data_IF_416434398128
#
_entry.id   IF_416434398128
#
_cell.length_a   1.000
_cell.length_b   1.000
_cell.length_c   1.000
_cell.angle_alpha   90.00
_cell.angle_beta   90.00
_cell.angle_gamma   90.00
#
_symmetry.space_group_name_H-M   'P 1'
#
loop_
_entity.id
_entity.type
_entity.pdbx_description
1 polymer ?
#
# COMPACT_ATOMS: atom_id res chain seq x y z
N UNK A 1 -4.24 -29.81 2.14
CA UNK A 1 -5.38 -31.31 2.47
C UNK A 1 -6.18 -30.59 2.14
N UNK A 2 -7.27 -31.48 1.48
CA UNK A 2 -8.83 -30.83 1.35
C UNK A 2 -9.54 -31.51 2.64
N UNK A 3 -9.49 -30.17 2.95
CA UNK A 3 -10.66 -30.05 4.33
C UNK A 3 -12.16 -30.73 3.98
N UNK A 4 -13.01 -31.55 3.40
CA UNK A 4 -14.37 -31.99 2.88
C UNK A 4 -15.51 -30.97 3.75
N UNK A 5 -15.41 -30.16 4.92
CA UNK A 5 -16.03 -29.54 5.23
C UNK A 5 -16.14 -28.19 5.10
N UNK A 6 -14.99 -27.85 4.52
CA UNK A 6 -14.72 -26.34 3.86
C UNK A 6 -15.15 -26.12 2.29
N UNK A 7 -15.88 -25.69 1.93
CA UNK A 7 -16.04 -25.18 0.39
C UNK A 7 -15.43 -23.61 0.16
N UNK A 8 -15.33 -23.31 -0.68
CA UNK A 8 -15.20 -21.99 -1.10
C UNK A 8 -16.07 -21.39 -2.34
N UNK A 9 -17.34 -20.50 -1.60
CA UNK A 9 -18.11 -20.02 -2.38
C UNK A 9 -17.78 -19.06 -3.39
N UNK A 10 -18.30 -18.96 -4.38
CA UNK A 10 -18.18 -18.02 -5.63
C UNK A 10 -18.51 -16.62 -5.50
N UNK A 11 -17.33 -15.68 -5.74
CA UNK A 11 -17.57 -14.44 -5.17
C UNK A 11 -18.94 -13.51 -5.75
N UNK A 12 -19.04 -14.27 -7.25
CA UNK A 12 -20.71 -13.63 -8.29
C UNK A 12 -21.86 -14.07 -7.11
N UNK A 13 -21.98 -12.62 -6.83
CA UNK A 13 -23.12 -12.72 -6.41
C UNK A 13 -24.92 -13.51 -6.70
N UNK A 14 -24.67 -13.37 -7.94
CA UNK A 14 -25.71 -14.09 -8.27
C UNK A 14 -25.39 -15.82 -8.83
N UNK A 15 -24.25 -15.81 -8.66
CA UNK A 15 -24.03 -17.62 -8.14
C UNK A 15 -23.78 -17.97 -6.96
N UNK A 16 -23.06 -17.79 -6.11
CA UNK A 16 -22.46 -18.26 -4.87
C UNK A 16 -22.56 -19.37 -4.09
N UNK A 17 -22.57 -20.32 -5.58
CA UNK A 17 -22.21 -22.13 -5.66
C UNK A 17 -20.96 -22.44 -4.82
N UNK A 18 -21.11 -23.49 -3.81
CA UNK A 18 -20.03 -23.78 -3.17
C UNK A 18 -19.28 -24.46 -4.06
N UNK A 19 -17.60 -24.55 -3.70
CA UNK A 19 -16.61 -25.18 -5.04
C UNK A 19 -15.91 -25.92 -3.84
N UNK A 20 -14.93 -27.36 -4.35
CA UNK A 20 -13.56 -27.25 -3.66
C UNK A 20 -12.66 -26.61 -3.97
N UNK A 21 -11.72 -26.32 -2.47
CA UNK A 21 -10.79 -25.40 -1.95
C UNK A 21 -9.75 -25.45 -3.81
N UNK A 22 -9.51 -26.66 -3.92
CA UNK A 22 -9.08 -26.87 -4.97
C UNK A 22 -8.97 -26.18 -6.18
N UNK A 23 -10.18 -25.98 -6.43
CA UNK A 23 -10.74 -25.48 -7.80
C UNK A 23 -10.16 -23.98 -7.97
N UNK A 24 -9.77 -23.26 -9.34
CA UNK A 24 -9.55 -22.34 -9.32
C UNK A 24 -10.49 -21.39 -9.85
N UNK A 25 -11.79 -21.93 -10.75
CA UNK A 25 -12.68 -21.59 -11.26
C UNK A 25 -14.22 -22.15 -10.60
N UNK A 26 -15.07 -21.33 -10.34
CA UNK A 26 -16.36 -22.04 -9.95
C UNK A 26 -16.56 -22.99 -11.35
N UNK A 27 -17.21 -23.86 -10.47
CA UNK A 27 -17.69 -25.06 -11.65
C UNK A 27 -18.95 -24.52 -12.18
N UNK A 28 -19.97 -23.94 -11.65
CA UNK A 28 -21.29 -23.30 -12.36
C UNK A 28 -21.01 -22.03 -13.06
N UNK A 29 -20.38 -21.14 -12.53
CA UNK A 29 -20.51 -20.12 -13.71
C UNK A 29 -19.06 -19.78 -14.27
N UNK A 30 -17.90 -20.21 -13.98
CA UNK A 30 -16.48 -20.12 -14.26
C UNK A 30 -16.17 -18.76 -13.90
N UNK A 31 -16.59 -17.89 -13.06
CA UNK A 31 -15.97 -17.02 -12.18
C UNK A 31 -14.79 -17.45 -11.37
N UNK A 32 -13.97 -16.87 -11.69
CA UNK A 32 -12.62 -17.20 -10.59
C UNK A 32 -12.78 -16.62 -9.17
N UNK A 33 -12.38 -18.25 -8.58
CA UNK A 33 -13.02 -18.23 -7.31
C UNK A 33 -11.54 -17.25 -6.51
N UNK A 34 -12.18 -16.40 -5.56
CA UNK A 34 -10.93 -15.69 -4.64
C UNK A 34 -10.59 -16.41 -3.07
N UNK A 35 -9.66 -16.03 -3.09
CA UNK A 35 -8.83 -17.06 -1.74
C UNK A 35 -8.25 -15.94 -1.01
N UNK A 36 -9.41 -15.42 0.09
CA UNK A 36 -8.93 -14.18 0.61
C UNK A 36 -8.31 -14.90 1.63
N UNK A 37 -7.17 -14.81 2.31
CA UNK A 37 -6.59 -15.54 3.09
C UNK A 37 -6.41 -13.72 4.52
N UNK A 38 -6.34 -14.18 5.93
CA UNK A 38 -6.81 -13.51 6.76
C UNK A 38 -5.81 -13.69 8.07
N UNK A 39 -4.81 -12.76 8.80
CA UNK A 39 -4.68 -13.18 9.56
C UNK A 39 -5.39 -12.43 11.18
N UNK A 40 -5.35 -13.33 11.87
CA UNK A 40 -6.61 -13.04 13.36
C UNK A 40 -5.49 -12.91 14.26
N UNK A 41 -6.45 -11.78 14.98
CA UNK A 41 -5.37 -11.22 16.38
C UNK A 41 -6.35 -11.51 17.92
N UNK A 42 -5.62 -11.10 18.94
CA UNK A 42 -6.99 -11.65 19.46
C UNK A 42 -6.82 -12.83 20.52
N UNK A 43 -7.19 -12.99 21.62
CA UNK A 43 -7.12 -13.97 22.56
C UNK A 43 -8.05 -15.25 22.18
N UNK A 44 -9.26 -14.89 21.49
CA UNK A 44 -9.77 -16.23 21.29
C UNK A 44 -9.48 -17.20 20.23
N UNK A 45 -8.31 -16.85 19.27
CA UNK A 45 -7.58 -17.41 18.12
C UNK A 45 -7.14 -18.76 19.01
N UNK A 46 -6.81 -18.71 19.94
CA UNK A 46 -5.49 -19.46 21.04
C UNK A 46 -6.19 -20.99 21.18
N UNK A 47 -7.73 -20.84 21.30
CA UNK A 47 -8.38 -22.23 21.21
C UNK A 47 -8.78 -22.67 20.45
N UNK A 48 -8.66 -21.87 18.97
CA UNK A 48 -9.04 -22.74 17.49
C UNK A 48 -7.80 -23.98 17.15
N UNK A 49 -8.13 -25.08 16.31
CA UNK A 49 -7.33 -25.98 16.25
C UNK A 49 -7.28 -25.63 14.23
N UNK A 50 -6.29 -25.98 13.23
CA UNK A 50 -6.10 -25.95 11.89
C UNK A 50 -7.00 -27.13 11.22
N UNK A 51 -7.74 -26.64 10.97
CA UNK A 51 -8.77 -27.59 9.74
C UNK A 51 -10.14 -27.03 10.43
N UNK A 52 -10.37 -26.47 11.73
CA UNK A 52 -11.77 -25.65 11.75
C UNK A 52 -12.37 -24.34 11.13
N UNK A 53 -13.31 -24.36 11.11
CA UNK A 53 -14.14 -23.47 10.66
C UNK A 53 -14.88 -23.06 11.53
N UNK A 54 -14.26 -21.68 11.71
CA UNK A 54 -14.62 -20.54 12.48
C UNK A 54 -15.98 -19.86 12.12
N UNK A 55 -17.25 -19.87 12.73
CA UNK A 55 -18.44 -18.87 12.51
C UNK A 55 -18.81 -19.30 11.31
N UNK A 56 -18.56 -20.80 10.63
CA UNK A 56 -19.27 -21.64 9.50
C UNK A 56 -18.45 -20.50 8.61
N UNK A 57 -17.44 -19.64 8.58
CA UNK A 57 -17.49 -19.38 7.26
C UNK A 57 -15.35 -18.74 7.01
N UNK A 58 -15.17 -18.92 8.29
CA UNK A 58 -13.42 -19.05 8.16
C UNK A 58 -12.62 -20.54 8.89
N UNK A 59 -11.86 -20.73 7.36
CA UNK A 59 -11.18 -22.01 7.63
C UNK A 59 -10.09 -21.34 8.72
N UNK A 60 -9.43 -22.03 9.62
CA UNK A 60 -7.61 -22.16 10.28
C UNK A 60 -7.36 -23.01 9.50
N UNK A 61 -6.08 -22.13 8.72
CA UNK A 61 -5.03 -23.24 8.09
C UNK A 61 -4.13 -23.40 8.91
N UNK A 62 -3.41 -22.69 9.68
CA UNK A 62 -2.65 -22.69 10.37
C UNK A 62 -2.12 -21.59 11.15
N UNK A 63 -2.16 -21.96 12.86
CA UNK A 63 -1.43 -20.80 13.57
C UNK A 63 -2.66 -19.86 13.18
N UNK A 64 -2.56 -18.46 12.60
CA UNK A 64 -3.56 -17.66 13.04
C UNK A 64 -3.94 -16.85 11.83
N UNK A 65 -3.77 -17.89 10.72
CA UNK A 65 -4.34 -17.86 9.15
C UNK A 65 -5.26 -18.35 9.17
N UNK A 66 -6.37 -17.86 8.53
CA UNK A 66 -7.75 -17.66 8.11
C UNK A 66 -7.65 -17.65 6.77
N UNK A 67 -8.62 -18.53 6.16
CA UNK A 67 -8.89 -18.91 4.38
C UNK A 67 -10.82 -18.48 4.79
N UNK A 68 -11.17 -16.74 4.45
CA UNK A 68 -12.34 -16.69 5.00
C UNK A 68 -13.06 -17.41 2.96
N UNK A 69 -14.06 -18.55 3.77
CA UNK A 69 -14.32 -18.96 2.75
C UNK A 69 -15.82 -18.38 1.55
N UNK A 70 -16.33 -17.15 2.27
CA UNK A 70 -17.46 -16.76 1.87
C UNK A 70 -16.86 -15.02 1.50
N UNK A 71 -15.94 -14.80 0.68
CA UNK A 71 -15.52 -13.88 0.31
C UNK A 71 -16.41 -12.22 -0.22
N UNK A 72 -17.42 -12.97 -0.65
CA UNK A 72 -18.47 -11.89 -1.45
C UNK A 72 -19.33 -11.34 -0.42
N UNK A 73 -19.28 -12.16 0.77
CA UNK A 73 -20.06 -11.50 1.94
C UNK A 73 -19.62 -10.68 2.45
N UNK A 74 -20.25 -9.51 2.87
CA UNK A 74 -19.04 -8.45 3.95
C UNK A 74 -19.14 -8.99 5.22
N UNK A 75 -17.61 -9.05 6.03
CA UNK A 75 -17.79 -9.68 7.25
C UNK A 75 -18.53 -8.50 7.91
N UNK A 76 -18.99 -8.79 9.43
CA UNK A 76 -19.16 -8.36 11.00
C UNK A 76 -18.16 -7.33 10.72
N UNK A 77 -18.74 -6.02 11.02
CA UNK A 77 -18.20 -4.89 11.98
C UNK A 77 -19.03 -4.33 12.78
N UNK A 78 -18.50 -4.21 13.76
CA UNK A 78 -19.04 -3.56 15.17
C UNK A 78 -19.28 -2.21 15.17
N UNK A 79 -20.43 -1.64 15.99
CA UNK A 79 -20.71 -0.55 16.17
C UNK A 79 -19.69 0.96 16.47
N UNK A 80 -18.81 0.18 17.34
CA UNK A 80 -18.08 1.26 18.25
C UNK A 80 -16.80 0.62 17.80
N UNK A 81 -15.62 1.03 17.50
CA UNK A 81 -14.14 1.06 17.10
C UNK A 81 -13.84 0.68 18.34
N UNK A 82 -13.16 0.15 19.11
CA UNK A 82 -11.96 -0.44 20.34
C UNK A 82 -10.67 0.07 19.65
N UNK A 83 -10.27 1.08 21.03
CA UNK A 83 -8.72 2.11 20.89
C UNK A 83 -7.93 1.01 20.52
N UNK A 84 -7.51 -0.31 20.86
CA UNK A 84 -6.31 -1.30 19.94
C UNK A 84 -6.75 -1.27 19.01
N UNK A 85 -7.81 -1.02 18.19
CA UNK A 85 -8.54 -1.08 16.65
C UNK A 85 -8.10 0.16 16.15
N UNK A 86 -8.30 0.83 16.62
CA UNK A 86 -8.02 2.28 16.10
C UNK A 86 -6.87 3.11 15.45
N UNK A 87 -5.13 2.16 15.27
CA UNK A 87 -4.62 3.01 14.83
C UNK A 87 -4.09 1.88 13.52
N UNK A 88 -4.73 0.99 13.26
CA UNK A 88 -4.95 0.52 11.80
C UNK A 88 -5.88 1.49 11.07
N UNK A 89 -6.77 2.23 11.81
CA UNK A 89 -7.38 2.86 10.83
C UNK A 89 -6.79 4.18 10.82
N UNK A 90 -5.80 4.45 11.54
CA UNK A 90 -5.75 6.02 11.38
C UNK A 90 -4.25 6.66 10.04
N UNK A 91 -3.63 4.62 10.40
CA UNK A 91 -1.90 4.57 9.79
C UNK A 91 -2.98 3.72 8.30
N UNK A 92 -4.02 3.48 7.92
CA UNK A 92 -4.64 3.51 6.80
C UNK A 92 -3.75 3.71 5.09
N UNK A 93 -3.28 5.37 5.52
CA UNK A 93 -2.34 5.36 4.42
C UNK A 93 -1.25 4.25 4.22
N UNK A 94 -0.26 3.51 4.89
CA UNK A 94 0.70 2.92 4.90
C UNK A 94 0.49 1.18 4.78
N UNK A 95 -0.88 1.28 3.91
CA UNK A 95 -1.54 0.09 3.52
C UNK A 95 -0.68 -0.78 2.57
N UNK A 96 0.31 -0.26 2.32
CA UNK A 96 1.69 -1.46 1.13
C UNK A 96 2.09 -1.98 2.33
N UNK A 97 2.09 -1.28 3.46
CA UNK A 97 3.19 -2.11 4.64
C UNK A 97 2.63 -2.88 6.19
N UNK A 98 1.37 -1.70 6.45
CA UNK A 98 0.48 -2.45 7.33
C UNK A 98 -0.61 -2.89 6.74
N UNK A 99 -0.95 -3.99 7.51
CA UNK A 99 -2.44 -4.95 7.40
C UNK A 99 -3.79 -3.60 7.88
N UNK A 100 -4.95 -3.93 7.11
CA UNK A 100 -5.96 -3.66 7.35
C UNK A 100 -7.11 -4.66 8.20
N UNK A 101 -7.82 -3.35 9.27
CA UNK A 101 -8.71 -4.57 9.52
C UNK A 101 -10.23 -4.82 8.36
N UNK A 102 -10.15 -6.21 8.69
CA UNK A 102 -10.90 -6.98 7.72
C UNK A 102 -12.80 -6.88 8.40
N UNK A 103 -12.33 -6.83 9.37
CA UNK A 103 -13.93 -6.80 10.49
C UNK A 103 -13.79 -8.23 11.87
N UNK A 104 -15.10 -8.10 12.29
CA UNK A 104 -14.81 -8.81 13.80
C UNK A 104 -15.66 -10.43 13.43
N UNK A 105 -14.95 -11.05 14.66
CA UNK A 105 -15.56 -12.17 15.24
C UNK A 105 -16.32 -12.63 16.46
N UNK A 106 -17.76 -12.16 16.28
CA UNK A 106 -17.96 -12.24 17.87
C UNK A 106 -17.68 -13.55 18.63
N UNK A 107 -17.51 -13.69 19.76
CA UNK A 107 -17.21 -14.91 20.58
C UNK A 107 -18.67 -15.90 20.21
N UNK A 108 -17.92 -17.14 19.80
CA UNK A 108 -18.83 -18.38 19.63
C UNK A 108 -18.92 -19.16 21.58
N UNK A 109 -19.62 -19.85 21.32
CA UNK A 109 -19.71 -20.74 22.81
C UNK A 109 -18.17 -21.05 23.33
N UNK A 110 -17.58 -22.01 21.91
CA UNK A 110 -16.31 -22.16 22.46
C UNK A 110 -15.01 -21.53 22.13
N UNK A 111 -15.17 -20.29 21.97
CA UNK A 111 -14.45 -18.85 21.73
C UNK A 111 -15.04 -17.54 22.18
N UNK A 112 -14.91 -17.87 23.43
CA UNK A 112 -15.76 -16.69 24.61
C UNK A 112 -14.69 -15.14 24.95
N UNK A 113 -13.70 -14.84 23.44
CA UNK A 113 -13.25 -13.83 23.41
C UNK A 113 -12.98 -13.65 21.36
N UNK A 114 -12.98 -11.93 22.22
CA UNK A 114 -13.29 -11.41 20.36
C UNK A 114 -11.99 -11.86 19.20
N UNK A 115 -12.28 -12.33 18.24
CA UNK A 115 -10.98 -12.66 16.98
C UNK A 115 -11.23 -11.27 16.04
N UNK A 116 -10.19 -10.55 16.32
CA UNK A 116 -9.81 -9.56 14.82
C UNK A 116 -9.59 -10.32 13.58
N UNK A 117 -10.03 -9.65 12.30
CA UNK A 117 -9.05 -9.92 11.21
C UNK A 117 -9.01 -8.97 10.55
N UNK A 118 -7.49 -9.49 10.38
CA UNK A 118 -6.70 -8.29 9.53
C UNK A 118 -6.27 -8.72 8.02
N UNK A 119 -6.59 -8.07 6.73
CA UNK A 119 -6.38 -8.34 5.60
C UNK A 119 -4.99 -7.54 5.12
N UNK A 120 -4.59 -7.81 3.53
CA UNK A 120 -3.36 -6.97 3.31
C UNK A 120 -2.06 -7.51 4.13
N UNK A 121 -2.31 -8.59 4.77
CA UNK A 121 -0.87 -9.47 5.46
C UNK A 121 -0.15 -10.36 4.40
N UNK A 122 1.03 -10.35 4.31
CA UNK A 122 1.87 -10.70 3.96
C UNK A 122 1.43 -12.53 3.60
N UNK A 123 0.89 -12.80 3.34
CA UNK A 123 0.51 -13.90 2.98
C UNK A 123 0.28 -14.59 1.07
N UNK A 124 1.02 -15.77 1.34
CA UNK A 124 0.38 -16.04 -0.15
C UNK A 124 -0.76 -16.76 -0.83
N UNK A 125 -1.30 -15.57 -1.41
CA UNK A 125 -2.72 -16.29 -2.06
C UNK A 125 -2.16 -16.88 -3.02
N UNK A 126 -0.93 -17.18 -4.36
CA UNK A 126 -1.12 -17.22 -5.77
C UNK A 126 -0.12 -18.27 -5.85
N UNK A 127 0.18 -18.89 -6.52
CA UNK A 127 1.16 -19.72 -7.11
C UNK A 127 1.02 -20.84 -6.44
N UNK A 128 1.85 -22.18 -6.53
CA UNK A 128 1.59 -23.16 -6.02
C UNK A 128 0.40 -23.65 -4.91
N UNK A 129 -0.49 -24.33 -4.85
CA UNK A 129 -1.37 -25.18 -4.07
C UNK A 129 -0.58 -25.31 -2.60
N UNK A 130 0.38 -26.07 -2.62
CA UNK A 130 1.00 -26.25 -1.14
C UNK A 130 1.43 -25.26 -0.59
N UNK A 131 1.89 -24.08 -1.25
CA UNK A 131 2.40 -22.90 -0.51
C UNK A 131 1.68 -21.63 -0.08
N UNK A 132 -0.03 -21.82 -0.88
CA UNK A 132 -1.09 -21.14 -0.67
C UNK A 132 -1.46 -21.26 0.90
N UNK A 133 -1.40 -20.20 1.84
CA UNK A 133 -1.80 -19.58 2.84
C UNK A 133 -0.47 -19.59 3.79
N UNK A 134 0.88 -19.91 3.60
CA UNK A 134 1.94 -19.68 3.96
C UNK A 134 2.30 -17.86 4.34
N UNK A 135 3.14 -17.65 5.88
CA UNK A 135 3.29 -16.48 5.37
C UNK A 135 4.76 -16.27 4.84
N UNK A 136 4.77 -14.85 3.72
CA UNK A 136 6.07 -14.48 3.49
C UNK A 136 7.34 -14.54 4.45
N UNK A 137 8.24 -14.80 3.86
CA UNK A 137 9.31 -15.09 4.90
C UNK A 137 9.86 -14.08 5.85
N UNK A 138 10.23 -13.89 7.15
CA UNK A 138 11.05 -12.90 7.65
C UNK A 138 12.03 -12.73 6.94
N UNK A 139 12.17 -11.41 7.24
CA UNK A 139 13.54 -10.30 6.84
C UNK A 139 15.09 -11.08 7.14
N UNK A 140 14.71 -11.31 8.49
CA UNK A 140 16.33 -12.20 8.73
C UNK A 140 16.40 -13.36 7.88
N UNK A 141 15.52 -13.71 7.54
CA UNK A 141 15.67 -15.39 6.78
C UNK A 141 16.06 -15.05 5.71
N UNK A 142 16.07 -13.96 5.22
CA UNK A 142 16.34 -13.87 3.25
C UNK A 142 17.40 -12.70 3.50
N UNK A 143 17.57 -12.06 4.92
CA UNK A 143 18.92 -10.67 4.66
C UNK A 143 19.72 -11.00 3.80
N UNK A 144 20.69 -12.37 4.21
CA UNK A 144 22.03 -12.34 3.39
C UNK A 144 22.09 -12.42 2.07
N UNK A 145 20.65 -12.97 1.67
CA UNK A 145 20.73 -13.31 -0.06
C UNK A 145 19.95 -12.18 -0.66
N UNK A 146 19.79 -11.01 -0.65
CA UNK A 146 19.17 -10.12 -0.82
C UNK A 146 20.44 -8.91 -1.32
N UNK A 147 20.40 -8.81 -2.96
CA UNK A 147 21.43 -7.60 -3.12
C UNK A 147 21.65 -6.43 -1.94
N UNK A 148 22.60 -5.62 -1.92
CA UNK A 148 23.05 -4.52 -1.25
C UNK A 148 21.87 -2.87 -1.45
N UNK A 149 21.49 -3.17 -2.45
CA UNK A 149 20.05 -1.97 -3.09
C UNK A 149 18.82 -2.69 -2.07
N UNK A 150 18.46 -4.12 -2.07
CA UNK A 150 16.97 -4.44 -1.52
C UNK A 150 17.48 -4.46 -0.41
N UNK A 151 18.52 -4.71 0.18
CA UNK A 151 18.90 -4.32 2.21
C UNK A 151 18.88 -3.44 2.70
N UNK A 152 19.22 -2.53 1.63
CA UNK A 152 19.20 -0.50 2.10
C UNK A 152 17.37 -0.18 1.48
N UNK A 153 16.64 -0.80 1.04
CA UNK A 153 15.05 -0.57 0.25
C UNK A 153 14.78 -1.15 1.38
N UNK A 154 14.84 -2.21 2.40
CA UNK A 154 14.01 -2.80 3.25
C UNK A 154 14.03 -2.24 4.91
N UNK A 155 15.51 -1.60 4.80
CA UNK A 155 15.77 -0.63 6.19
C UNK A 155 15.15 0.34 5.81
N UNK A 156 14.97 1.36 5.15
CA UNK A 156 14.05 2.86 4.74
C UNK A 156 13.28 2.59 4.62
N UNK A 157 11.92 1.56 4.52
CA UNK A 157 10.89 1.36 4.49
C UNK A 157 10.49 1.06 6.07
N UNK A 158 11.65 0.12 6.85
CA UNK A 158 11.29 0.17 7.98
C UNK A 158 11.52 1.25 8.98
N UNK A 159 12.27 2.03 8.74
CA UNK A 159 12.60 3.64 8.71
C UNK A 159 11.60 4.70 8.93
N UNK A 160 11.08 4.37 7.65
CA UNK A 160 10.06 5.21 7.34
C UNK A 160 8.82 5.09 8.01
N UNK A 161 8.26 3.64 8.88
CA UNK A 161 7.16 3.85 9.68
C UNK A 161 7.72 3.21 10.56
N UNK A 162 8.96 4.29 11.61
CA UNK A 162 9.18 4.46 12.75
C UNK A 162 8.26 5.82 12.99
N UNK A 163 7.85 7.06 13.03
CA UNK A 163 7.59 8.31 13.08
C UNK A 163 6.17 8.11 13.24
N UNK A 164 5.14 7.29 12.24
CA UNK A 164 3.60 7.20 12.06
C UNK A 164 3.28 6.04 13.29
N UNK A 165 4.06 5.11 13.62
CA UNK A 165 3.67 4.49 14.66
C UNK A 165 3.97 4.46 15.57
N UNK A 166 4.92 5.58 16.12
CA UNK A 166 5.24 5.90 17.42
C UNK A 166 4.13 7.05 17.72
N UNK A 167 3.54 7.83 16.92
CA UNK A 167 2.21 8.35 17.12
C UNK A 167 1.36 8.30 17.81
N UNK A 168 1.03 6.84 16.70
CA UNK A 168 -0.39 5.83 17.55
C UNK A 168 0.15 4.91 18.57
N UNK A 169 1.27 4.78 18.72
CA UNK A 169 1.66 4.32 20.52
C UNK A 169 1.82 2.54 19.93
N UNK A 170 2.09 2.37 18.87
CA UNK A 170 2.29 1.27 17.88
C UNK A 170 3.67 0.64 17.32
N UNK A 171 4.63 1.67 17.78
CA UNK A 171 6.42 1.55 17.13
C UNK A 171 6.97 -0.07 17.43
N UNK A 172 6.33 -0.52 18.88
CA UNK A 172 7.22 -1.79 19.27
C UNK A 172 6.34 -3.06 18.45
N UNK A 173 5.71 -2.55 17.77
CA UNK A 173 5.98 -3.85 16.22
C UNK A 173 6.75 -3.58 15.48
N UNK A 174 7.90 -2.40 15.05
CA UNK A 174 8.77 -2.60 14.27
C UNK A 174 9.94 -3.41 15.08
N UNK A 175 9.95 -3.72 16.61
CA UNK A 175 11.15 -4.15 17.48
C UNK A 175 11.26 -5.91 17.49
N UNK A 176 9.66 -6.28 17.23
CA UNK A 176 9.33 -7.56 16.90
C UNK A 176 9.90 -8.20 15.97
N UNK A 177 11.34 -9.20 15.51
CA UNK A 177 11.67 -9.58 14.29
C UNK A 177 10.20 -10.66 13.36
N UNK A 178 9.82 -11.25 14.25
CA UNK A 178 8.61 -12.56 13.69
C UNK A 178 7.48 -11.51 12.67
N UNK A 179 7.29 -10.39 13.11
CA UNK A 179 6.40 -9.66 13.14
C UNK A 179 6.85 -9.11 11.52
N UNK A 180 7.66 -8.82 11.19
CA UNK A 180 8.51 -8.13 10.11
C UNK A 180 8.92 -9.20 9.12
N UNK A 181 8.14 -9.13 8.10
CA UNK A 181 8.28 -10.05 6.63
C UNK A 181 8.56 -8.97 5.76
N UNK A 182 8.69 -9.90 4.53
CA UNK A 182 9.03 -9.27 2.93
C UNK A 182 8.49 -9.92 1.97
N UNK A 183 7.48 -8.77 1.02
CA UNK A 183 6.65 -9.39 -0.03
C UNK A 183 8.02 -8.89 -1.11
N UNK A 184 8.64 -9.57 -1.72
CA UNK A 184 9.57 -9.02 -2.61
C UNK A 184 10.35 -8.56 -2.33
N UNK A 185 10.15 -6.64 -2.89
CA UNK A 185 10.47 -5.56 -2.41
C UNK A 185 9.85 -4.75 -1.47
N UNK A 186 8.81 -5.51 -0.73
CA UNK A 186 7.81 -4.62 0.39
C UNK A 186 8.33 -5.01 1.47
N UNK A 187 8.60 -4.31 2.50
CA UNK A 187 8.40 -4.69 4.13
C UNK A 187 7.14 -4.44 4.25
N UNK A 188 7.13 -5.09 5.30
CA UNK A 188 5.40 -5.52 5.50
C UNK A 188 5.61 -6.48 7.42
N UNK A 189 4.29 -5.17 8.06
CA UNK A 189 4.49 -6.32 9.01
C UNK A 189 2.58 -6.91 8.95
N UNK A 190 2.81 -7.84 10.24
CA UNK A 190 1.53 -8.73 10.22
C UNK A 190 0.74 -8.41 11.16
N UNK A 191 0.96 -7.40 12.30
CA UNK A 191 0.18 -6.85 13.08
C UNK A 191 0.44 -5.86 13.44
N UNK A 192 0.18 -5.17 14.18
CA UNK A 192 0.43 -3.75 15.19
C UNK A 192 0.45 -4.40 16.41
N UNK A 193 1.44 -3.84 17.81
CA UNK A 193 1.49 -4.35 18.99
C UNK A 193 1.68 -2.75 19.85
N UNK A 194 0.82 -2.73 20.88
CA UNK A 194 1.25 -1.33 21.20
C UNK A 194 2.25 -1.23 21.74
N UNK A 195 2.45 -0.13 22.63
CA UNK A 195 3.92 0.29 22.88
C UNK A 195 4.10 0.17 24.61
N UNK A 196 5.14 -0.34 25.54
CA UNK A 196 5.08 -0.28 26.40
C UNK A 196 5.58 1.01 27.35
N UNK A 197 5.55 1.06 28.17
CA UNK A 197 6.33 2.58 29.45
C UNK A 197 8.23 1.71 29.70
N UNK A 198 8.70 2.66 29.35
CA UNK A 198 8.79 3.82 28.65
C UNK A 198 8.98 3.16 27.08
N UNK A 199 8.50 4.12 26.21
CA UNK A 199 8.06 4.11 24.84
C UNK A 199 9.43 3.78 24.08
N UNK A 200 9.15 3.05 22.85
CA UNK A 200 10.10 2.62 22.28
C UNK A 200 11.43 3.59 21.66
N UNK A 201 12.43 4.06 21.53
CA UNK A 201 13.09 4.08 21.02
C UNK A 201 13.96 3.83 19.69
N UNK A 202 14.85 4.66 18.85
CA UNK A 202 15.72 4.84 17.55
C UNK A 202 16.86 3.73 18.30
N UNK A 203 17.10 3.89 19.29
CA UNK A 203 18.13 2.88 20.14
C UNK A 203 18.14 1.53 19.76
N UNK A 204 16.65 1.02 20.82
CA UNK A 204 16.51 -0.17 20.62
C UNK A 204 16.29 -0.67 19.26
N UNK A 205 16.22 0.30 17.86
CA UNK A 205 16.02 -0.22 16.83
C UNK A 205 17.32 -0.11 16.28
N UNK A 206 18.32 0.08 16.53
CA UNK A 206 19.95 0.17 16.20
C UNK A 206 20.51 -1.27 16.90
N UNK A 207 19.69 -1.32 18.05
CA UNK A 207 20.16 -3.13 18.67
C UNK A 207 19.62 -3.66 17.94
N UNK A 208 18.22 -4.04 17.43
CA UNK A 208 17.57 -5.08 16.53
C UNK A 208 18.62 -5.21 15.33
N UNK A 209 18.89 -3.89 14.78
CA UNK A 209 19.35 -4.32 13.31
C UNK A 209 20.84 -4.78 13.29
N UNK A 210 21.42 -4.35 14.41
CA UNK A 210 23.15 -4.54 14.91
C UNK A 210 23.18 -6.33 14.65
N UNK A 211 22.20 -7.32 14.77
CA UNK A 211 21.70 -8.58 14.64
C UNK A 211 21.94 -8.91 12.95
N UNK A 212 21.74 -7.65 11.73
CA UNK A 212 21.70 -7.77 10.57
C UNK A 212 22.56 -7.34 9.72
N UNK A 213 23.97 -7.29 10.39
CA UNK A 213 25.11 -6.93 10.72
C UNK A 213 26.18 -8.35 9.98
N UNK A 214 26.01 -9.28 10.40
CA UNK A 214 26.74 -10.78 9.94
C UNK A 214 26.71 -11.08 8.71
N UNK A 215 25.10 -10.60 7.99
CA UNK A 215 24.02 -10.58 6.66
C UNK A 215 24.87 -9.67 6.02
N UNK A 216 25.02 -8.32 6.09
CA UNK A 216 24.85 -7.31 5.50
C UNK A 216 25.93 -7.35 3.94
N UNK A 217 24.98 -6.97 2.83
CA UNK A 217 26.52 -7.63 1.77
C UNK A 217 27.72 -6.22 2.16
N UNK A 218 29.13 -7.03 1.59
CA UNK A 218 30.07 -6.32 1.53
C UNK A 218 30.22 -4.56 0.58
N UNK A 219 29.42 -4.84 0.06
CA UNK A 219 29.42 -3.80 -0.77
C UNK A 219 28.69 -1.87 0.23
N UNK A 220 27.98 -2.51 1.23
CA UNK A 220 27.07 -1.44 2.28
C UNK A 220 27.88 -1.65 4.25
N UNK A 221 28.52 -2.97 4.03
CA UNK A 221 28.63 -3.58 5.39
C UNK A 221 29.05 -2.34 6.53
N UNK A 222 30.14 -1.73 5.76
CA UNK A 222 30.95 -0.27 6.86
C UNK A 222 30.06 0.39 6.60
N UNK A 223 28.81 0.90 5.63
CA UNK A 223 27.94 1.56 5.95
C UNK A 223 26.64 1.76 6.91
N UNK A 224 26.49 -0.08 6.86
CA UNK A 224 25.37 -0.23 8.30
C UNK A 224 25.83 -0.24 9.42
N UNK A 225 27.18 -1.05 9.56
CA UNK A 225 28.01 -0.67 11.07
C UNK A 225 27.77 0.85 11.67
N UNK A 226 27.96 1.86 10.79
CA UNK A 226 28.43 3.25 11.29
C UNK A 226 26.83 3.81 11.31
N UNK A 227 25.52 3.27 10.84
CA UNK A 227 24.36 3.49 11.09
C UNK A 227 24.03 2.85 12.25
N UNK A 228 24.47 1.79 12.47
CA UNK A 228 23.88 1.08 13.81
C UNK A 228 24.50 1.57 15.07
N UNK A 229 26.10 1.55 14.49
CA UNK A 229 26.47 2.41 15.66
C UNK A 229 25.92 3.77 16.18
N UNK A 230 25.40 4.93 15.06
CA UNK A 230 25.36 6.40 15.25
C UNK A 230 23.73 6.02 16.35
N UNK A 231 22.78 5.04 15.92
CA UNK A 231 21.42 4.47 16.29
C UNK A 231 21.68 4.33 17.84
N UNK A 232 22.27 3.12 18.17
CA UNK A 232 22.93 2.65 19.47
C UNK A 232 23.51 3.68 19.89
N UNK A 233 24.44 4.48 19.59
CA UNK A 233 24.74 5.51 20.51
C UNK A 233 24.26 6.81 20.81
N UNK A 234 22.68 6.70 20.31
CA UNK A 234 21.56 7.88 20.41
C UNK A 234 22.20 9.41 19.79
N UNK A 235 23.05 9.40 18.47
CA UNK A 235 23.24 10.13 17.64
C UNK A 235 22.65 10.54 16.63
N UNK A 236 21.60 9.43 16.47
CA UNK A 236 20.37 9.64 15.44
C UNK A 236 19.60 9.70 16.46
N UNK A 237 18.73 10.97 16.58
CA UNK A 237 17.32 11.06 17.39
C UNK A 237 15.79 11.31 16.74
N UNK A 238 16.01 11.42 15.32
CA UNK A 238 14.76 11.32 14.87
C UNK A 238 14.37 10.56 13.51
N UNK A 239 13.58 10.07 13.10
CA UNK A 239 13.27 9.45 11.86
C UNK A 239 13.72 9.74 10.60
N UNK A 240 13.84 11.22 10.63
CA UNK A 240 14.40 11.94 9.23
C UNK A 240 15.89 11.96 8.95
N UNK A 241 16.41 11.72 10.46
CA UNK A 241 17.77 11.81 9.97
C UNK A 241 18.56 10.63 9.69
N UNK A 242 17.36 10.08 10.33
CA UNK A 242 17.45 8.08 9.86
C UNK A 242 17.60 7.42 8.40
N UNK A 243 16.38 8.18 7.66
CA UNK A 243 15.56 8.40 6.47
C UNK A 243 16.36 9.21 5.59
N UNK A 244 17.06 9.90 5.55
CA UNK A 244 18.47 11.02 5.08
C UNK A 244 19.98 10.63 5.14
N UNK A 245 19.86 9.69 5.47
CA UNK A 245 21.33 8.69 5.79
C UNK A 245 21.27 7.63 4.91
N UNK A 246 19.97 6.99 5.19
CA UNK A 246 19.44 5.64 4.22
C UNK A 246 19.57 6.13 3.05
N UNK A 247 19.11 7.23 2.75
CA UNK A 247 18.68 7.60 1.28
C UNK A 247 20.06 8.19 0.45
N UNK A 248 21.08 8.34 1.45
CA UNK A 248 22.37 8.72 0.91
C UNK A 248 22.92 7.35 0.91
N UNK A 249 22.66 6.17 1.73
CA UNK A 249 23.43 5.06 0.89
C UNK A 249 22.85 4.34 -0.27
N UNK A 250 21.84 4.58 -0.07
CA UNK A 250 20.81 4.02 -1.71
C UNK A 250 21.35 5.02 -2.78
N UNK A 251 21.39 6.07 -2.68
CA UNK A 251 22.09 6.93 -3.88
C UNK A 251 23.10 6.36 -4.40
N UNK A 252 24.40 6.47 -3.17
CA UNK A 252 25.32 5.77 -3.53
C UNK A 252 25.81 4.61 -4.12
N UNK A 253 24.71 3.27 -3.67
CA UNK A 253 24.39 2.04 -4.18
C UNK A 253 24.11 1.81 -5.52
N UNK A 254 23.32 3.33 -5.81
CA UNK A 254 22.50 2.94 -7.59
C UNK A 254 23.92 2.92 -8.34
N UNK A 255 24.32 3.97 -7.86
CA UNK A 255 25.58 4.32 -8.96
C UNK A 255 25.73 3.51 -10.22
N UNK A 256 25.62 1.92 -10.02
CA UNK A 256 26.32 1.03 -10.85
C UNK A 256 25.11 0.22 -11.75
N UNK A 257 23.58 1.02 -11.50
CA UNK A 257 22.57 0.67 -12.09
C UNK A 257 22.09 1.23 -13.11
N UNK A 258 21.64 0.74 -14.02
CA UNK A 258 21.44 1.62 -15.56
C UNK A 258 19.82 1.07 -15.56
N UNK A 259 18.52 2.17 -15.79
CA UNK A 259 17.01 1.65 -15.65
C UNK A 259 16.88 2.24 -17.07
N UNK A 260 15.49 1.63 -17.66
CA UNK A 260 14.91 1.64 -18.56
C UNK A 260 13.56 1.58 -18.36
N UNK A 261 12.73 2.89 -18.55
CA UNK A 261 11.44 2.79 -18.60
C UNK A 261 10.72 2.51 -19.62
N UNK A 262 9.67 1.35 -19.75
CA UNK A 262 8.55 1.57 -20.66
C UNK A 262 7.12 1.87 -20.36
N UNK A 263 6.87 3.08 -20.77
CA UNK A 263 5.70 3.83 -20.78
C UNK A 263 4.93 3.59 -21.82
N UNK A 264 3.62 2.85 -21.34
CA UNK A 264 2.67 3.44 -22.70
C UNK A 264 1.26 3.14 -21.64
N UNK A 265 0.70 4.03 -22.68
CA UNK A 265 -0.98 4.76 -22.13
C UNK A 265 -2.26 3.86 -22.86
N UNK A 266 -3.29 4.16 -22.32
CA UNK A 266 -4.29 3.72 -23.14
C UNK A 266 -5.69 4.65 -22.39
N UNK A 267 -6.51 4.84 -22.86
CA UNK A 267 -7.74 5.26 -22.60
C UNK A 267 -9.18 5.03 -23.70
N UNK A 268 -10.28 5.00 -23.13
CA UNK A 268 -11.55 4.32 -23.78
C UNK A 268 -12.45 5.00 -23.08
N UNK A 269 -13.17 5.63 -23.72
CA UNK A 269 -14.78 6.41 -23.34
C UNK A 269 -15.61 5.19 -23.05
N UNK A 270 -15.55 3.98 -23.01
CA UNK A 270 -16.25 2.99 -22.38
C UNK A 270 -17.86 3.08 -23.58
N UNK A 271 -18.55 1.81 -22.51
CA UNK A 271 -20.17 2.13 -23.52
C UNK A 271 -20.98 2.88 -23.06
N UNK A 272 -20.88 3.65 -21.81
CA UNK A 272 -22.02 4.15 -21.04
C UNK A 272 -21.87 5.84 -20.74
N UNK A 273 -20.86 6.40 -21.88
CA UNK A 273 -20.51 7.77 -21.81
C UNK A 273 -20.31 8.08 -23.19
N UNK A 274 -20.71 9.10 -23.40
CA UNK A 274 -20.82 9.99 -24.80
C UNK A 274 -19.53 10.58 -24.90
N UNK A 275 -18.88 10.78 -24.51
CA UNK A 275 -17.52 11.83 -24.65
C UNK A 275 -16.56 11.72 -23.27
N UNK A 276 -15.24 10.98 -23.75
CA UNK A 276 -14.05 10.92 -22.71
C UNK A 276 -13.63 12.15 -21.87
N UNK A 277 -13.65 12.06 -20.46
CA UNK A 277 -12.97 13.11 -19.80
C UNK A 277 -11.89 12.83 -19.70
N UNK A 278 -11.57 11.77 -19.56
CA UNK A 278 -10.03 11.05 -19.56
C UNK A 278 -9.33 11.34 -20.19
N UNK A 279 -7.75 11.86 -19.33
CA UNK A 279 -6.64 12.45 -19.88
C UNK A 279 -5.60 11.25 -19.31
N UNK A 280 -4.30 11.21 -20.39
CA UNK A 280 -3.28 10.70 -19.95
C UNK A 280 -1.54 11.17 -20.47
N UNK A 281 -1.07 11.03 -19.92
CA UNK A 281 0.69 11.48 -20.17
C UNK A 281 1.60 9.60 -20.11
N UNK A 282 1.60 9.83 -21.10
CA UNK A 282 1.75 9.81 -22.83
C UNK A 282 0.50 9.68 -23.05
N UNK A 283 0.91 10.11 -24.69
CA UNK A 283 -0.86 10.23 -25.55
C UNK A 283 -1.08 9.20 -25.78
N UNK A 284 -2.42 8.50 -25.63
CA UNK A 284 -2.94 7.20 -25.43
C UNK A 284 -2.05 6.36 -26.92
N UNK A 285 -1.86 5.21 -27.24
CA UNK A 285 -1.47 4.60 -28.44
C UNK A 285 -0.37 4.59 -28.18
N UNK A 286 0.80 5.27 -28.07
CA UNK A 286 2.15 5.32 -27.67
C UNK A 286 2.94 4.66 -27.00
N UNK A 287 3.44 3.94 -27.26
CA UNK A 287 4.58 3.26 -26.66
C UNK A 287 5.76 4.15 -26.10
N UNK A 288 6.27 4.92 -25.12
CA UNK A 288 7.70 5.38 -24.65
C UNK A 288 8.81 4.88 -23.90
N UNK A 289 9.58 4.75 -24.72
CA UNK A 289 11.06 3.69 -23.58
C UNK A 289 12.01 5.17 -23.52
N UNK A 290 12.07 5.34 -22.18
CA UNK A 290 13.03 6.41 -21.75
C UNK A 290 14.35 5.67 -21.97
N UNK A 291 15.70 6.61 -22.35
CA UNK A 291 17.00 5.61 -22.89
C UNK A 291 17.59 5.81 -21.43
N UNK A 292 18.45 5.10 -21.56
CA UNK A 292 19.17 4.78 -20.40
C UNK A 292 19.66 5.91 -19.46
N UNK A 293 19.13 5.94 -17.82
CA UNK A 293 19.51 7.23 -17.22
C UNK A 293 18.23 8.08 -17.30
N UNK A 294 17.72 8.33 -18.00
CA UNK A 294 16.68 9.48 -18.29
C UNK A 294 15.32 8.64 -17.71
N UNK A 295 14.99 9.91 -17.44
CA UNK A 295 13.47 10.09 -16.46
C UNK A 295 12.69 9.38 -17.33
N UNK A 296 11.28 8.34 -16.59
CA UNK A 296 10.07 8.61 -17.47
C UNK A 296 9.31 9.23 -16.27
N UNK A 297 8.12 9.85 -17.07
CA UNK A 297 6.90 10.48 -16.48
C UNK A 297 5.38 9.19 -16.98
N UNK A 298 4.93 9.68 -16.41
CA UNK A 298 3.14 8.81 -16.54
C UNK A 298 2.34 9.54 -16.24
N UNK A 299 1.21 9.60 -16.45
CA UNK A 299 0.18 10.90 -15.64
C UNK A 299 -1.23 10.47 -16.21
N UNK A 300 -2.41 10.12 -15.72
CA UNK A 300 -3.82 9.63 -15.90
C UNK A 300 -5.00 10.73 -14.91
N UNK A 301 -5.31 11.61 -15.50
CA UNK A 301 -6.28 12.34 -14.67
C UNK A 301 -8.01 11.99 -15.10
N UNK A 302 -8.77 11.89 -14.49
CA UNK A 302 -9.89 12.02 -14.81
C UNK A 302 -10.86 12.78 -14.36
N UNK A 303 -11.38 13.65 -15.39
CA UNK A 303 -12.16 14.83 -15.56
C UNK A 303 -13.66 15.04 -15.03
N UNK A 304 -13.80 15.94 -14.07
CA UNK A 304 -15.55 16.24 -13.65
C UNK A 304 -16.25 17.62 -14.11
N UNK A 305 -17.02 17.76 -14.28
CA UNK A 305 -17.81 19.00 -15.08
C UNK A 305 -18.81 18.44 -15.75
N UNK A 306 -20.07 20.09 -15.14
CA UNK A 306 -21.09 19.68 -16.17
C UNK A 306 -20.31 19.75 -17.98
N UNK A 307 -21.08 20.92 -18.96
CA UNK A 307 -21.15 20.24 -20.10
C UNK A 307 -19.74 20.33 -20.45
N UNK A 308 -19.26 19.42 -21.09
CA UNK A 308 -17.60 19.16 -21.46
C UNK A 308 -16.36 19.98 -20.52
N UNK A 309 -16.71 19.80 -19.13
CA UNK A 309 -15.92 20.55 -18.32
C UNK A 309 -14.73 19.64 -17.95
N UNK A 310 -14.86 18.42 -17.75
CA UNK A 310 -13.65 17.21 -17.13
C UNK A 310 -13.09 17.42 -18.34
N UNK A 311 -13.02 17.33 -19.70
CA UNK A 311 -12.34 16.77 -20.88
C UNK A 311 -11.13 18.28 -20.27
N UNK A 312 -11.52 19.41 -20.92
CA UNK A 312 -11.12 20.73 -20.07
C UNK A 312 -9.78 20.27 -18.80
N UNK A 313 -10.49 20.04 -18.39
CA UNK A 313 -9.94 20.05 -16.54
C UNK A 313 -8.59 19.39 -16.56
N UNK A 314 -8.73 17.91 -17.00
CA UNK A 314 -8.04 16.51 -17.17
C UNK A 314 -6.78 17.18 -18.29
N UNK A 315 -6.88 17.58 -19.51
CA UNK A 315 -5.98 17.70 -20.58
C UNK A 315 -5.36 18.86 -19.71
N UNK A 316 -5.73 20.31 -19.23
CA UNK A 316 -4.84 21.17 -18.69
C UNK A 316 -3.85 20.72 -17.59
N UNK A 317 -4.51 20.14 -16.90
CA UNK A 317 -3.94 19.51 -15.81
C UNK A 317 -2.90 19.31 -16.09
N UNK A 318 -2.40 18.02 -16.89
CA UNK A 318 -1.57 17.18 -18.06
C UNK A 318 -0.79 18.55 -18.39
N UNK A 319 -1.03 19.64 -19.54
CA UNK A 319 -0.26 20.45 -19.72
C UNK A 319 0.65 21.43 -19.10
N UNK A 320 -0.27 22.03 -17.77
CA UNK A 320 0.45 22.72 -17.08
C UNK A 320 1.44 21.82 -16.09
N UNK A 321 1.33 20.49 -15.53
CA UNK A 321 2.33 19.94 -15.09
C UNK A 321 3.52 19.64 -16.37
N UNK A 322 3.02 19.51 -17.00
CA UNK A 322 4.08 18.72 -18.21
C UNK A 322 5.75 20.09 -18.18
N UNK A 323 4.82 21.38 -18.28
CA UNK A 323 5.77 22.85 -18.20
C UNK A 323 6.16 23.06 -16.82
N UNK A 324 5.75 22.38 -16.17
CA UNK A 324 6.47 22.78 -14.51
C UNK A 324 7.53 22.01 -14.42
N UNK A 325 7.42 20.18 -14.79
CA UNK A 325 8.34 19.19 -14.41
C UNK A 325 9.32 19.37 -15.53
N UNK A 326 9.06 20.27 -16.59
CA UNK A 326 10.41 20.40 -17.48
C UNK A 326 11.77 21.44 -17.01
N UNK A 327 11.16 22.39 -16.37
CA UNK A 327 12.08 22.83 -15.69
C UNK A 327 12.75 22.35 -14.10
N UNK A 328 12.46 21.40 -13.92
CA UNK A 328 12.90 21.11 -12.60
C UNK A 328 14.42 20.29 -12.77
N UNK A 329 14.60 19.51 -13.89
CA UNK A 329 15.91 19.32 -14.65
C UNK A 329 17.16 20.13 -14.08
N UNK A 330 16.84 21.46 -14.28
CA UNK A 330 18.32 22.39 -14.38
C UNK A 330 17.83 23.02 -12.79
N UNK A 331 16.89 22.99 -12.15
CA UNK A 331 16.98 23.37 -10.29
C UNK A 331 17.62 22.71 -9.34
N UNK A 332 17.50 21.36 -9.80
CA UNK A 332 18.20 20.46 -8.55
C UNK A 332 19.61 20.59 -8.68
N UNK A 333 20.46 21.48 -8.19
CA UNK A 333 21.87 21.06 -8.06
C UNK A 333 22.20 20.16 -7.14
N UNK A 334 21.30 19.52 -6.32
CA UNK A 334 21.99 18.36 -5.10
C UNK A 334 20.79 17.19 -4.89
N UNK A 335 20.58 16.37 -5.20
CA UNK A 335 20.15 15.17 -4.76
C UNK A 335 19.78 15.38 -3.17
N UNK A 336 17.90 15.30 -2.78
CA UNK A 336 17.40 15.19 -1.63
C UNK A 336 16.03 14.87 -1.65
N UNK A 337 15.71 13.54 -1.14
CA UNK A 337 14.43 13.33 -1.81
C UNK A 337 13.11 14.09 -1.36
N UNK A 338 13.16 14.90 -0.36
CA UNK A 338 12.28 15.94 -0.60
C UNK A 338 12.28 17.06 -0.77
N UNK A 339 12.98 17.74 -1.58
CA UNK A 339 13.33 18.37 -2.62
C UNK A 339 12.23 18.24 -3.47
N UNK A 340 12.28 16.78 -4.38
CA UNK A 340 11.74 16.60 -5.42
C UNK A 340 10.07 16.88 -5.09
N UNK A 341 9.95 15.76 -4.15
CA UNK A 341 8.44 16.10 -3.67
C UNK A 341 7.88 17.19 -3.27
N UNK A 342 8.96 18.40 -2.63
CA UNK A 342 8.05 19.86 -2.55
C UNK A 342 8.17 20.16 -3.93
N UNK A 343 8.99 19.69 -5.20
CA UNK A 343 8.61 20.46 -6.41
C UNK A 343 7.78 19.83 -7.04
N UNK A 344 7.32 18.47 -6.91
CA UNK A 344 6.05 18.02 -7.27
C UNK A 344 4.87 18.96 -6.84
N UNK A 345 5.03 18.84 -5.72
CA UNK A 345 4.03 19.46 -4.78
C UNK A 345 3.63 21.19 -5.43
N UNK A 346 4.72 22.06 -5.71
CA UNK A 346 4.29 22.93 -6.32
C UNK A 346 3.64 23.11 -7.91
N UNK A 347 4.20 21.99 -8.57
CA UNK A 347 4.12 21.68 -9.87
C UNK A 347 2.38 21.26 -10.48
N UNK A 348 1.54 20.37 -8.63
CA UNK A 348 0.44 19.89 -8.90
C UNK A 348 -0.66 21.55 -8.35
N UNK A 349 0.23 22.23 -7.04
CA UNK A 349 -0.57 23.46 -7.09
C UNK A 349 -0.61 24.15 -8.17
N UNK A 350 0.28 24.71 -8.94
CA UNK A 350 0.11 25.55 -10.43
C UNK A 350 -0.76 25.15 -10.99
N UNK A 351 -1.25 23.48 -11.47
CA UNK A 351 -1.72 23.07 -12.30
C UNK A 351 -3.76 22.84 -11.23
N UNK A 352 -3.62 23.15 -10.34
CA UNK A 352 -4.61 23.40 -9.60
C UNK A 352 -5.24 24.73 -9.69
N UNK A 353 -4.84 25.62 -9.48
CA UNK A 353 -4.71 26.82 -9.97
C UNK A 353 -5.23 27.63 -11.02
N UNK A 354 -4.69 26.79 -12.45
CA UNK A 354 -4.69 27.07 -13.66
C UNK A 354 -6.17 26.64 -13.33
N UNK A 355 -7.03 25.24 -13.00
CA UNK A 355 -8.40 24.92 -13.45
C UNK A 355 -8.95 25.72 -12.43
N UNK A 356 -8.90 26.31 -11.06
CA UNK A 356 -9.45 27.35 -10.29
C UNK A 356 -9.46 28.74 -11.23
N UNK A 357 -8.42 29.30 -11.56
CA UNK A 357 -8.33 30.88 -12.38
C UNK A 357 -9.36 30.21 -13.49
N UNK A 358 -9.33 29.12 -14.51
CA UNK A 358 -9.80 29.09 -15.57
C UNK A 358 -11.69 28.82 -15.34
N UNK A 359 -11.95 28.50 -13.94
CA UNK A 359 -13.11 28.43 -13.56
C UNK A 359 -13.67 29.77 -13.48
N UNK A 360 -13.15 30.61 -12.84
CA UNK A 360 -13.61 31.83 -12.65
C UNK A 360 -13.32 33.00 -13.41
N UNK A 361 -12.66 32.92 -14.55
CA UNK A 361 -12.40 33.89 -15.71
C UNK A 361 -13.91 33.51 -16.94
N UNK A 362 -14.14 32.11 -16.62
CA UNK A 362 -15.84 31.67 -17.33
C UNK A 362 -16.69 32.05 -16.43
N UNK A 363 -16.83 31.84 -15.57
CA UNK A 363 -17.75 32.13 -14.20
C UNK A 363 -18.37 31.22 -13.89
N UNK A 364 -17.63 29.62 -13.84
CA UNK A 364 -18.27 27.89 -13.75
C UNK A 364 -18.90 28.63 -12.19
N UNK A 365 -20.02 28.24 -12.12
CA UNK A 365 -20.31 27.72 -10.69
C UNK A 365 -21.09 26.85 -10.32
N UNK A 366 -21.31 26.02 -9.11
CA UNK A 366 -21.49 24.96 -8.58
C UNK A 366 -20.93 23.65 -9.43
N UNK A 367 -21.87 22.70 -9.97
CA UNK A 367 -21.50 21.85 -10.85
C UNK A 367 -21.16 22.20 -12.09
N UNK A 368 -20.93 23.56 -12.99
CA UNK A 368 -20.59 23.84 -13.94
C UNK A 368 -19.24 24.11 -13.56
N UNK A 369 -18.12 24.05 -12.42
CA UNK A 369 -17.03 23.98 -12.29
C UNK A 369 -16.50 23.08 -12.51
N UNK A 370 -15.39 23.13 -13.21
CA UNK A 370 -14.63 21.53 -13.87
C UNK A 370 -13.43 21.38 -12.91
N UNK A 371 -13.20 20.17 -12.31
CA UNK A 371 -12.00 19.80 -11.89
C UNK A 371 -11.63 18.62 -12.80
N UNK A 372 -10.47 17.65 -12.08
CA UNK A 372 -10.12 16.57 -12.24
C UNK A 372 -9.40 15.63 -11.02
N UNK A 373 -9.16 14.71 -11.37
CA UNK A 373 -8.36 13.78 -10.55
C UNK A 373 -6.61 14.06 -10.92
N UNK A 374 -5.57 13.58 -10.36
CA UNK A 374 -4.61 13.50 -10.65
C UNK A 374 -3.73 11.45 -10.00
N UNK A 375 -3.06 10.99 -10.90
CA UNK A 375 -2.37 9.87 -10.52
C UNK A 375 -1.13 10.45 -11.56
N UNK A 376 0.27 10.43 -10.54
CA UNK A 376 1.35 10.52 -11.47
C UNK A 376 2.72 9.84 -10.84
N UNK A 377 3.31 9.36 -12.19
CA UNK A 377 4.43 8.68 -11.37
C UNK A 377 5.72 9.52 -12.03
N UNK A 378 6.52 9.79 -11.82
CA UNK A 378 8.11 10.33 -12.05
C UNK A 378 9.23 9.05 -11.74
N UNK A 379 9.62 9.16 -12.69
CA UNK A 379 10.99 8.26 -12.06
C UNK A 379 12.01 9.48 -11.53
N UNK A 380 13.03 8.97 -10.43
CA UNK A 380 14.03 10.03 -10.75
C UNK A 380 15.09 9.05 -9.61
N UNK A 381 16.30 9.08 -10.21
CA UNK A 381 17.69 8.49 -9.41
C UNK A 381 17.47 6.57 -9.86
N UNK A 382 16.91 6.54 -8.18
CA UNK A 382 16.84 4.66 -8.35
C UNK A 382 14.97 5.31 -7.45
N UNK A 383 14.42 6.19 -7.53
CA UNK A 383 13.08 5.92 -7.07
C UNK A 383 12.17 5.96 -8.17
N UNK A 384 10.71 6.13 -7.79
CA UNK A 384 9.58 6.26 -8.82
C UNK A 384 8.79 7.26 -7.82
N UNK A 385 8.65 8.35 -7.61
CA UNK A 385 7.82 9.55 -7.14
C UNK A 385 6.60 9.20 -7.46
N UNK A 386 5.46 9.11 -6.83
CA UNK A 386 4.23 9.04 -6.62
C UNK A 386 3.21 10.51 -6.31
N UNK A 387 2.22 10.85 -7.35
CA UNK A 387 1.67 11.79 -6.51
C UNK A 387 -0.02 11.07 -7.39
N UNK A 388 -0.82 12.01 -6.36
CA UNK A 388 -1.74 11.80 -6.14
C UNK A 388 -3.13 12.80 -5.96
N UNK A 389 -4.25 12.73 -6.39
CA UNK A 389 -5.30 13.74 -5.99
C UNK A 389 -6.56 13.14 -6.32
N UNK A 390 -7.30 12.94 -5.49
CA UNK A 390 -8.83 12.55 -5.70
C UNK A 390 -8.75 10.51 -5.64
N UNK A 391 -9.16 9.98 -6.32
CA UNK A 391 -10.20 8.60 -6.11
C UNK A 391 -9.54 7.69 -7.63
N UNK A 392 -8.37 8.33 -7.95
CA UNK A 392 -8.07 7.72 -9.66
C UNK A 392 -6.72 6.54 -8.76
N UNK A 393 -6.05 5.38 -9.09
CA UNK A 393 -5.77 4.53 -8.74
C UNK A 393 -3.79 4.42 -9.21
N UNK A 394 -3.07 4.01 -8.42
CA UNK A 394 -2.22 3.44 -9.18
C UNK A 394 -1.81 2.28 -8.16
N UNK A 395 -1.01 1.38 -9.07
CA UNK A 395 -1.19 -0.19 -8.56
C UNK A 395 0.53 -0.94 -8.72
N UNK A 396 1.00 -1.18 -7.77
CA UNK A 396 2.39 -1.78 -7.56
C UNK A 396 2.04 -3.61 -8.25
N UNK A 397 2.56 -4.03 -9.49
CA UNK A 397 2.07 -5.39 -10.06
C UNK A 397 3.64 -6.14 -9.95
N UNK A 398 3.45 -7.59 -9.11
CA UNK A 398 4.63 -7.82 -9.62
C UNK A 398 4.19 -9.53 -9.08
N UNK A 399 5.27 -10.18 -9.33
CA UNK A 399 5.56 -12.09 -9.32
C UNK A 399 4.63 -12.14 -7.86
N UNK A 400 4.50 -11.37 -6.94
CA UNK A 400 4.10 -11.61 -5.46
C UNK A 400 2.96 -10.97 -5.32
N UNK A 401 2.34 -10.45 -6.25
CA UNK A 401 1.04 -9.76 -6.19
C UNK A 401 1.18 -8.48 -6.71
N UNK A 402 -0.44 -7.91 -6.84
CA UNK A 402 -1.04 -6.48 -6.89
C UNK A 402 -1.66 -5.72 -5.85
N UNK A 403 -0.98 -4.29 -5.40
CA UNK A 403 -0.85 -4.07 -4.84
C UNK A 403 -1.28 -2.26 -4.69
N UNK A 404 -2.53 -2.05 -3.86
CA UNK A 404 -2.76 -0.50 -4.43
C UNK A 404 -1.39 0.54 -3.72
N UNK A 405 -1.33 1.55 -4.77
CA UNK A 405 -0.11 2.07 -3.45
C UNK A 405 -0.66 3.70 -3.05
N UNK A 406 -2.02 4.05 -4.04
CA UNK A 406 -2.54 5.07 -3.65
C UNK A 406 -3.39 4.91 -2.49
N UNK A 407 -3.62 5.33 -1.85
CA UNK A 407 -5.15 5.66 -0.82
C UNK A 407 -6.08 6.72 -1.46
N UNK A 408 -6.83 6.08 -1.58
CA UNK A 408 -8.23 7.09 -2.68
C UNK A 408 -8.73 8.35 -1.86
N UNK A 409 -8.52 9.72 -2.71
CA UNK A 409 -8.94 11.17 -1.57
C UNK A 409 -10.77 10.85 -1.40
N UNK A 410 -11.54 10.46 -1.19
CA UNK A 410 -12.99 9.80 -1.13
C UNK A 410 -13.14 10.11 0.71
N UNK A 411 -14.65 9.92 0.61
CA UNK A 411 -15.48 9.85 2.00
C UNK A 411 -15.09 8.84 2.63
N UNK A 412 -15.21 7.11 2.02
CA UNK A 412 -14.78 6.42 2.57
C UNK A 412 -13.68 6.40 3.60
N UNK A 413 -12.44 6.85 2.77
CA UNK A 413 -11.36 6.76 3.44
C UNK A 413 -11.13 7.79 4.25
N UNK A 414 -11.92 8.69 4.35
CA UNK A 414 -11.38 10.31 5.39
C UNK A 414 -12.56 9.47 6.61
N UNK A 415 -13.30 8.71 7.04
CA UNK A 415 -14.38 8.00 7.58
C UNK A 415 -13.61 7.17 8.22
N UNK A 416 -12.72 6.41 7.74
CA UNK A 416 -11.74 5.05 7.85
C UNK A 416 -10.36 5.90 9.01
N UNK A 417 -9.98 7.42 7.85
CA UNK A 417 -8.76 7.42 9.12
C UNK A 417 -8.82 8.28 9.75
N UNK A 418 -10.52 9.09 10.47
CA UNK A 418 -10.57 9.16 11.46
C UNK A 418 -11.51 8.22 12.71
N UNK A 419 -11.12 7.32 12.18
CA UNK A 419 -11.14 6.09 13.24
C UNK A 419 -13.24 5.62 13.11
N UNK A 420 -14.09 6.64 12.64
CA UNK A 420 -15.54 6.25 12.54
C UNK A 420 -15.82 4.65 11.98
N UNK A 421 -15.11 4.18 11.13
CA UNK A 421 -15.77 3.24 10.78
C UNK A 421 -14.69 2.02 9.95
N UNK A 422 -14.76 0.81 9.64
CA UNK A 422 -13.92 0.25 9.05
C UNK A 422 -14.27 0.45 7.46
N UNK A 423 -13.56 0.36 6.73
CA UNK A 423 -12.99 0.79 5.49
C UNK A 423 -14.36 -0.20 4.52
N UNK A 424 -14.75 -1.55 4.98
CA UNK A 424 -15.43 -2.58 3.97
C UNK A 424 -16.88 -1.95 4.38
N UNK A 425 -17.08 -1.76 5.49
CA UNK A 425 -18.48 -0.66 5.78
C UNK A 425 -18.81 0.35 5.41
N UNK A 426 -17.52 1.18 5.48
CA UNK A 426 -17.62 2.21 4.72
C UNK A 426 -18.05 2.32 3.21
N UNK A 427 -17.32 1.65 2.49
CA UNK A 427 -17.67 1.06 0.83
C UNK A 427 -19.29 0.63 0.63
N UNK A 428 -20.01 0.21 1.77
CA UNK A 428 -21.52 0.45 0.73
C UNK A 428 -22.20 1.20 1.19
N UNK A 429 -21.52 2.12 1.70
CA UNK A 429 -22.49 3.50 1.80
C UNK A 429 -22.50 3.99 0.90
N UNK A 430 -24.10 4.86 0.17
CA UNK A 430 -23.87 5.32 -1.28
C UNK A 430 -23.34 6.57 -1.26
N UNK A 431 -22.71 7.43 -0.05
CA UNK A 431 -21.94 8.30 -0.01
C UNK A 431 -20.55 8.33 -0.22
N UNK A 432 -20.35 7.00 -0.51
CA UNK A 432 -18.21 7.15 0.00
C UNK A 432 -17.92 7.52 -0.71
N UNK A 433 -17.96 8.08 -1.99
CA UNK A 433 -17.27 8.23 -3.56
C UNK A 433 -17.82 7.00 -4.53
#
# INVERSE_FOLDING_TARGET
MDNPAATLHCPNHQCQAPNPQTNKFCQKCRTPLLRRYLWAIGSGIKAAQPGEVIAKRYLLIHSRVLLDTQPAVPPETPLEIPQTITPYLRLVSYGLHLPQVYGLLTPQPRHNKEIWLLEGVPIQATGNINTQGQLSPELTSVWKDASPVRQLNWLQQWASLWQPLSREGVASSLLKSDLVRVEGALLRLLELQPDQTPAPTLKQLGQLWSQLLEGASPVISEFCQQLCSQLTKGQIQTSEQLLALLAKGLFECRSWQSRTYKTLTRTDTGPGRSHNEDACYPPSGKLISSSRGKEALAMVCDGIGGQAGGEIASQLAIDTLRQQLKQLPAKLKVWHPTTLTLELEKAVCAANDSISQRNDHENRFDRQRMGTTLVMARTHAHEIYITHVGDSRIYWVSRHGCHQVTLDDDLASREVRLGYTLYRHALQQPTSG
#
